data_IF_710157684760
#
_entry.id   IF_710157684760
#
_cell.length_a   1.000
_cell.length_b   1.000
_cell.length_c   1.000
_cell.angle_alpha   90.00
_cell.angle_beta   90.00
_cell.angle_gamma   90.00
#
_symmetry.space_group_name_H-M   'P 1'
#
loop_
_entity.id
_entity.type
_entity.pdbx_description
1 polymer ?
#
# COMPACT_ATOMS: atom_id res chain seq x y z
N UNK A 1 -16.58 2.84 4.04
CA UNK A 1 -16.01 4.09 5.35
C UNK A 1 -14.51 3.99 5.14
N UNK A 2 -14.00 5.45 5.67
CA UNK A 2 -12.75 5.54 4.67
C UNK A 2 -12.73 6.03 3.45
N UNK A 3 -12.23 6.72 2.81
CA UNK A 3 -12.35 7.31 1.30
C UNK A 3 -10.46 7.56 0.72
N UNK A 4 -9.62 6.41 1.23
CA UNK A 4 -8.50 6.43 0.57
C UNK A 4 -8.45 5.65 -0.81
N UNK A 5 -7.77 5.02 -1.27
CA UNK A 5 -7.61 4.12 -2.75
C UNK A 5 -8.42 3.20 -2.65
N UNK A 6 -8.54 2.34 -1.48
CA UNK A 6 -9.68 1.47 -1.32
C UNK A 6 -11.26 1.67 -1.27
N UNK A 7 -11.35 2.64 -0.53
CA UNK A 7 -12.48 2.88 -0.07
C UNK A 7 -13.21 3.93 -1.43
N UNK A 8 -12.48 4.23 -2.04
CA UNK A 8 -12.90 5.56 -3.53
C UNK A 8 -13.63 4.13 -4.27
N UNK A 9 -12.46 3.02 -4.81
CA UNK A 9 -12.44 2.83 -5.54
C UNK A 9 -13.97 1.67 -5.10
N UNK A 10 -14.10 1.10 -3.95
CA UNK A 10 -14.98 0.45 -3.33
C UNK A 10 -16.55 0.94 -3.67
N UNK A 11 -16.92 2.49 -3.14
CA UNK A 11 -17.57 3.22 -3.32
C UNK A 11 -17.95 3.72 -4.77
N UNK A 12 -17.07 3.58 -5.58
CA UNK A 12 -17.72 3.86 -7.44
C UNK A 12 -18.07 2.20 -8.10
N UNK A 13 -17.14 1.48 -7.60
CA UNK A 13 -17.63 0.33 -8.53
C UNK A 13 -19.27 -0.21 -8.01
N UNK A 14 -19.57 0.02 -6.72
CA UNK A 14 -21.05 -0.44 -6.43
C UNK A 14 -22.06 0.45 -6.44
N UNK A 15 -21.64 1.98 -6.70
CA UNK A 15 -22.36 2.94 -7.30
C UNK A 15 -22.53 2.77 -8.63
N UNK A 16 -21.78 2.54 -9.48
CA UNK A 16 -22.18 1.62 -11.03
C UNK A 16 -22.95 0.20 -10.71
N UNK A 17 -22.72 -0.36 -9.86
CA UNK A 17 -24.25 -1.13 -10.32
C UNK A 17 -25.49 -0.58 -9.75
N UNK A 18 -25.54 0.49 -9.66
CA UNK A 18 -26.58 1.41 -9.09
C UNK A 18 -27.78 0.97 -8.09
N UNK A 19 -26.58 1.05 -7.05
CA UNK A 19 -26.98 1.09 -5.57
C UNK A 19 -26.85 2.74 -5.19
N UNK A 20 -27.74 2.74 -3.71
CA UNK A 20 -27.62 3.65 -3.00
C UNK A 20 -26.20 3.59 -2.21
N UNK A 21 -25.08 4.63 -2.08
CA UNK A 21 -24.19 4.24 -1.45
C UNK A 21 -23.33 5.71 -1.19
N UNK A 22 -23.35 5.40 0.21
CA UNK A 22 -22.41 6.84 1.39
C UNK A 22 -21.09 6.41 1.41
N UNK A 23 -19.99 6.67 1.50
CA UNK A 23 -19.01 7.21 1.15
C UNK A 23 -18.53 7.86 2.65
N UNK A 24 -18.44 7.47 4.04
CA UNK A 24 -17.88 8.37 5.22
C UNK A 24 -16.28 8.34 5.17
N UNK A 25 -15.70 9.83 5.52
CA UNK A 25 -14.67 10.18 5.71
C UNK A 25 -14.11 10.64 6.94
N UNK A 26 -13.55 10.13 7.97
CA UNK A 26 -13.25 10.92 8.95
C UNK A 26 -12.24 12.40 9.30
N UNK A 27 -11.64 12.55 7.97
CA UNK A 27 -10.74 13.16 7.88
C UNK A 27 -11.71 14.95 7.09
N UNK A 28 -10.98 16.08 6.97
CA UNK A 28 -11.54 17.14 6.38
C UNK A 28 -11.62 17.03 5.04
N UNK A 29 -10.63 16.37 4.58
CA UNK A 29 -10.48 16.09 3.08
C UNK A 29 -9.80 15.11 2.86
N UNK A 30 -10.53 14.73 1.73
CA UNK A 30 -10.00 13.46 1.57
C UNK A 30 -8.00 13.60 0.54
N UNK A 31 -7.72 12.30 0.64
CA UNK A 31 -6.23 12.58 0.60
C UNK A 31 -5.30 13.05 1.57
N UNK A 32 -5.79 13.30 2.63
CA UNK A 32 -5.19 13.94 3.97
C UNK A 32 -5.26 13.18 5.26
N UNK A 33 -4.36 13.37 5.82
CA UNK A 33 -2.95 13.25 5.66
C UNK A 33 -2.55 12.22 5.11
N UNK A 34 -1.76 12.32 4.00
CA UNK A 34 -0.92 11.77 3.02
C UNK A 34 -0.03 11.03 4.36
N UNK A 35 0.11 9.43 4.24
CA UNK A 35 1.03 8.39 4.90
C UNK A 35 1.97 7.30 3.61
N UNK A 36 2.48 7.76 3.20
CA UNK A 36 3.01 6.75 2.07
C UNK A 36 4.03 7.05 1.18
N UNK A 37 5.09 6.72 0.68
CA UNK A 37 6.11 6.78 -0.49
C UNK A 37 5.55 7.30 -1.08
N UNK A 38 4.17 7.11 -2.00
CA UNK A 38 3.86 7.26 -3.25
C UNK A 38 4.37 7.13 -4.45
N UNK A 39 4.94 6.05 -4.38
CA UNK A 39 4.90 5.16 -5.89
C UNK A 39 4.51 4.36 -6.01
N UNK A 40 4.07 4.49 -7.26
CA UNK A 40 3.42 3.47 -7.96
C UNK A 40 3.61 2.91 -9.55
N UNK A 41 3.23 1.60 -9.87
CA UNK A 41 3.53 1.21 -11.40
C UNK A 41 2.13 1.87 -12.24
N UNK A 42 2.40 2.71 -13.60
CA UNK A 42 1.28 2.80 -14.23
C UNK A 42 0.14 2.22 -14.64
N UNK A 43 0.94 0.84 -14.98
CA UNK A 43 -0.57 -0.07 -15.35
C UNK A 43 -0.93 -0.36 -13.56
N UNK A 44 -0.56 -0.27 -12.66
CA UNK A 44 -1.12 -0.08 -11.14
C UNK A 44 -2.56 0.83 -11.23
N UNK A 45 -2.62 2.20 -11.73
CA UNK A 45 -3.50 3.53 -12.44
C UNK A 45 -4.16 2.88 -13.11
N UNK A 46 -3.53 3.21 -14.29
CA UNK A 46 -4.18 2.82 -15.58
C UNK A 46 -5.22 2.39 -15.97
N UNK A 47 -5.41 1.20 -14.70
CA UNK A 47 -6.26 0.02 -14.96
C UNK A 47 -7.65 0.80 -14.08
N UNK A 48 -8.02 1.85 -13.54
CA UNK A 48 -8.32 2.63 -13.02
C UNK A 48 -8.86 3.86 -12.98
N UNK A 49 -7.90 4.81 -13.10
CA UNK A 49 -8.36 6.22 -14.44
C UNK A 49 -6.99 6.25 -14.95
N UNK A 50 -6.72 7.07 -16.15
CA UNK A 50 -6.33 7.84 -16.80
C UNK A 50 -5.21 8.59 -16.17
N UNK A 51 -4.20 8.72 -16.88
CA UNK A 51 -2.89 9.10 -16.40
C UNK A 51 -3.28 10.65 -16.41
N UNK A 52 -2.51 11.42 -15.20
CA UNK A 52 -2.77 13.20 -14.92
C UNK A 52 -1.69 13.87 -14.72
N UNK A 53 -0.89 14.77 -15.25
CA UNK A 53 -0.02 15.51 -14.64
C UNK A 53 -0.55 15.89 -14.00
N UNK A 54 -1.70 16.47 -13.05
CA UNK A 54 -1.86 17.34 -12.02
C UNK A 54 -1.37 16.60 -10.81
N UNK A 55 -1.58 15.15 -10.66
CA UNK A 55 -1.13 14.26 -9.46
C UNK A 55 -0.05 13.12 -9.78
N UNK A 56 0.62 13.50 -11.15
CA UNK A 56 2.13 13.04 -11.25
C UNK A 56 3.13 13.65 -10.99
N UNK A 57 3.61 13.18 -10.12
CA UNK A 57 5.28 14.63 -9.80
C UNK A 57 6.55 14.14 -10.52
N UNK A 58 6.62 12.96 -10.29
CA UNK A 58 7.41 12.01 -11.19
C UNK A 58 7.44 10.69 -12.12
N UNK A 59 7.80 10.86 -12.81
CA UNK A 59 7.99 9.73 -13.81
C UNK A 59 9.08 8.82 -13.96
N UNK A 60 8.96 7.64 -13.66
CA UNK A 60 9.90 6.31 -13.34
C UNK A 60 9.94 5.35 -14.12
N UNK A 61 11.58 5.68 -14.69
CA UNK A 61 12.00 4.62 -15.66
C UNK A 61 13.19 3.74 -15.41
N UNK A 62 13.51 4.01 -13.69
CA UNK A 62 14.85 3.29 -13.47
C UNK A 62 14.54 3.54 -11.83
N UNK A 63 14.91 1.96 -11.10
CA UNK A 63 15.33 1.72 -9.58
C UNK A 63 16.82 1.47 -9.66
N UNK A 64 17.34 2.28 -9.04
CA UNK A 64 18.51 2.12 -8.30
C UNK A 64 18.55 1.47 -6.73
N UNK A 65 19.17 -0.23 -6.64
CA UNK A 65 19.26 -0.45 -5.72
C UNK A 65 20.82 -0.33 -4.92
N UNK A 66 21.12 0.43 -3.66
CA UNK A 66 22.27 0.45 -2.85
C UNK A 66 22.31 -0.38 -1.65
N UNK A 67 23.58 -1.21 -1.87
CA UNK A 67 24.09 -2.21 -0.95
C UNK A 67 24.81 -1.77 -0.02
N UNK A 68 24.66 -2.09 1.19
CA UNK A 68 25.55 -1.41 2.27
C UNK A 68 26.84 -0.85 2.19
N UNK A 69 27.57 -1.94 0.97
CA UNK A 69 28.82 -1.54 0.88
C UNK A 69 29.06 -0.30 -0.15
N UNK A 70 27.83 0.40 -0.34
CA UNK A 70 27.46 1.91 -1.23
C UNK A 70 27.95 1.38 -2.75
N UNK A 71 27.81 0.04 -2.87
CA UNK A 71 27.71 -0.71 -4.34
C UNK A 71 25.69 -0.37 -4.92
N UNK A 72 26.18 0.34 -5.48
CA UNK A 72 25.20 0.63 -6.27
C UNK A 72 24.29 -0.61 -7.82
N UNK A 73 22.87 -1.14 -8.36
CA UNK A 73 22.73 -1.79 -9.17
C UNK A 73 21.51 -0.76 -9.76
N UNK A 74 21.70 -0.48 -10.81
CA UNK A 74 20.91 0.20 -11.43
C UNK A 74 20.25 -0.79 -12.56
N UNK A 75 18.51 -0.72 -12.45
CA UNK A 75 18.04 -1.36 -13.04
C UNK A 75 16.58 -0.36 -14.37
N UNK A 76 17.14 -0.33 -15.50
CA UNK A 76 16.08 0.51 -16.59
C UNK A 76 14.81 -0.50 -16.92
N UNK A 77 13.82 0.35 -17.00
CA UNK A 77 12.19 -0.76 -16.88
C UNK A 77 12.00 -0.11 -18.61
N UNK A 78 11.38 -1.29 -19.31
CA UNK A 78 10.00 -1.22 -20.23
C UNK A 78 9.55 -0.04 -20.12
N UNK A 79 8.80 0.69 -21.35
CA UNK A 79 7.39 1.60 -20.92
C UNK A 79 6.43 1.11 -20.28
N UNK A 80 6.25 -0.44 -20.71
CA UNK A 80 5.19 -1.15 -19.63
C UNK A 80 5.71 -1.18 -17.89
N UNK A 81 6.85 -1.22 -17.90
CA UNK A 81 6.77 -1.19 -16.30
C UNK A 81 7.10 0.14 -15.55
N UNK A 82 7.16 0.90 -16.67
CA UNK A 82 7.46 2.83 -15.43
C UNK A 82 5.65 2.53 -14.71
N UNK A 83 6.60 3.56 -14.20
CA UNK A 83 5.62 4.33 -12.39
C UNK A 83 5.85 5.53 -12.70
N UNK A 84 4.53 5.72 -11.29
CA UNK A 84 4.42 7.62 -10.94
C UNK A 84 5.37 7.80 -9.66
N UNK A 85 5.82 8.49 -9.64
CA UNK A 85 5.54 9.26 -7.93
C UNK A 85 4.58 10.01 -7.71
N UNK A 86 3.13 10.08 -7.06
CA UNK A 86 2.07 10.53 -7.03
C UNK A 86 2.34 11.78 -5.94
N UNK A 87 1.19 13.38 -6.07
CA UNK A 87 0.80 13.68 -5.27
C UNK A 87 -0.45 13.17 -4.58
N UNK A 88 -0.62 12.30 -3.58
CA UNK A 88 -1.76 11.71 -2.97
C UNK A 88 -2.95 12.61 -2.38
N UNK A 89 -2.60 13.63 -2.23
CA UNK A 89 -3.56 14.59 -1.71
C UNK A 89 -4.17 14.42 -3.24
N UNK A 90 -4.02 15.29 -3.98
CA UNK A 90 -4.55 15.45 -5.63
C UNK A 90 -5.62 14.15 -5.85
N UNK A 91 -4.45 12.88 -6.01
CA UNK A 91 -4.94 11.22 -6.67
C UNK A 91 -6.17 11.13 -6.00
N UNK A 92 -6.08 10.74 -4.47
CA UNK A 92 -7.33 10.63 -4.03
C UNK A 92 -8.31 11.05 -3.93
N UNK A 93 -8.26 12.48 -3.98
CA UNK A 93 -9.41 13.52 -4.24
C UNK A 93 -10.30 13.24 -5.56
N UNK A 94 -9.02 13.04 -6.57
CA UNK A 94 -10.00 11.92 -7.77
C UNK A 94 -9.99 10.97 -8.38
N UNK A 95 -10.06 10.06 -7.40
CA UNK A 95 -10.52 8.60 -6.96
C UNK A 95 -11.99 8.90 -6.18
N UNK A 96 -11.79 9.52 -5.44
CA UNK A 96 -13.12 10.01 -4.60
C UNK A 96 -14.14 10.93 -5.67
N UNK A 97 -13.77 11.75 -6.53
CA UNK A 97 -14.28 12.29 -7.30
C UNK A 97 -14.74 11.19 -8.64
N UNK A 98 -14.02 10.51 -8.96
CA UNK A 98 -14.90 9.18 -9.89
C UNK A 98 -16.30 8.15 -9.03
N UNK A 99 -15.40 8.44 -7.66
CA UNK A 99 -16.90 7.66 -7.09
C UNK A 99 -18.34 8.57 -7.19
N UNK A 100 -17.83 9.74 -6.67
CA UNK A 100 -19.13 10.72 -6.72
C UNK A 100 -19.52 11.05 -8.16
N UNK A 101 -18.75 10.64 -9.35
CA UNK A 101 -19.68 10.83 -10.37
C UNK A 101 -21.08 9.71 -11.21
N UNK A 102 -20.01 8.59 -10.42
CA UNK A 102 -21.25 7.02 -10.13
C UNK A 102 -22.00 7.07 -9.59
N UNK A 103 -22.53 8.20 -8.67
CA UNK A 103 -23.45 8.31 -8.17
C UNK A 103 -23.23 8.17 -6.40
N UNK A 104 -21.95 7.89 -5.74
CA UNK A 104 -21.73 7.91 -4.65
C UNK A 104 -22.36 9.03 -3.61
N UNK A 105 -22.57 9.32 -2.45
CA UNK A 105 -22.62 10.26 -1.90
C UNK A 105 -21.05 10.29 -0.79
N UNK A 106 -20.59 11.47 -0.60
CA UNK A 106 -19.29 11.64 0.21
C UNK A 106 -19.59 12.56 1.09
N UNK A 107 -19.33 11.80 2.41
CA UNK A 107 -19.35 12.57 3.50
C UNK A 107 -18.20 12.85 4.52
N UNK A 108 -17.73 14.09 4.57
CA UNK A 108 -16.15 14.25 5.13
C UNK A 108 -16.50 14.63 6.78
N UNK A 109 -15.97 14.33 7.54
CA UNK A 109 -15.91 14.76 8.80
C UNK A 109 -16.85 13.72 9.85
N UNK A 110 -16.76 12.32 9.50
CA UNK A 110 -17.73 11.20 9.35
C UNK A 110 -16.72 10.29 10.27
N UNK A 111 -16.46 10.91 11.88
CA UNK A 111 -15.66 9.35 11.85
C UNK A 111 -16.54 8.27 12.79
N UNK A 112 -16.34 6.95 11.80
CA UNK A 112 -17.24 6.16 12.39
C UNK A 112 -16.82 5.33 13.38
N UNK A 113 -17.45 5.57 14.69
CA UNK A 113 -16.82 5.22 16.15
C UNK A 113 -17.64 3.52 16.65
N UNK A 114 -18.68 3.05 15.94
CA UNK A 114 -18.98 1.58 16.44
C UNK A 114 -20.44 1.29 15.11
N UNK A 115 -20.49 -0.33 15.37
CA UNK A 115 -20.99 -0.98 14.37
C UNK A 115 -22.50 -0.96 14.81
N UNK A 116 -23.68 -1.16 14.01
CA UNK A 116 -24.63 -1.00 14.21
C UNK A 116 -24.81 -3.18 13.50
N UNK A 117 -26.27 -3.51 14.92
CA UNK A 117 -25.90 -5.34 14.40
C UNK A 117 -27.66 -5.72 14.09
N UNK A 118 -27.93 -6.41 13.28
CA UNK A 118 -28.66 -7.36 13.68
C UNK A 118 -28.45 -8.54 13.63
N UNK A 119 -29.18 -9.29 14.76
CA UNK A 119 -28.46 -10.50 15.43
C UNK A 119 -26.84 -10.69 15.01
N UNK A 120 -26.06 -11.48 14.28
CA UNK A 120 -24.78 -12.00 13.87
C UNK A 120 -24.18 -10.84 13.06
N UNK A 121 -25.44 -10.31 12.02
CA UNK A 121 -25.19 -9.52 10.71
C UNK A 121 -24.91 -7.50 11.13
N UNK A 122 -23.66 -7.52 10.44
CA UNK A 122 -23.71 -6.07 10.41
C UNK A 122 -24.51 -5.16 9.92
N UNK A 123 -25.42 -4.01 10.24
CA UNK A 123 -26.56 -3.77 9.69
C UNK A 123 -26.59 -2.17 9.09
N UNK A 124 -25.23 -1.76 9.99
CA UNK A 124 -25.26 0.04 10.08
C UNK A 124 -24.18 0.62 10.31
N UNK A 125 -23.71 1.27 11.17
CA UNK A 125 -22.98 2.01 11.32
C UNK A 125 -23.28 3.27 12.59
N UNK A 126 -22.91 3.38 13.41
CA UNK A 126 -22.33 4.80 14.46
C UNK A 126 -21.17 5.79 14.13
N UNK A 127 -21.80 6.85 14.02
CA UNK A 127 -20.77 7.99 13.55
C UNK A 127 -20.76 9.43 14.01
N UNK A 128 -19.99 10.19 14.54
CA UNK A 128 -19.83 11.66 14.48
C UNK A 128 -19.70 12.07 13.36
N UNK A 129 -20.51 13.17 13.29
CA UNK A 129 -20.54 14.28 12.39
C UNK A 129 -20.78 15.69 13.06
N UNK A 130 -19.96 16.94 12.63
CA UNK A 130 -19.99 17.88 13.15
C UNK A 130 -20.53 17.74 14.32
N UNK A 131 -19.67 17.65 15.08
CA UNK A 131 -20.17 17.07 17.50
C UNK A 131 -21.54 16.28 17.24
N UNK A 132 -21.97 15.86 16.76
CA UNK A 132 -23.37 15.16 16.56
C UNK A 132 -23.16 13.58 16.33
N UNK A 133 -23.93 12.63 16.85
CA UNK A 133 -23.64 11.33 17.15
C UNK A 133 -24.86 11.08 15.82
N UNK A 134 -24.86 10.09 15.04
CA UNK A 134 -25.10 9.56 13.95
C UNK A 134 -25.62 7.93 13.91
N UNK A 135 -26.42 7.65 13.57
CA UNK A 135 -26.60 5.88 12.97
C UNK A 135 -27.21 6.11 11.73
N UNK A 136 -26.82 5.36 10.73
CA UNK A 136 -27.34 5.00 9.81
C UNK A 136 -27.55 3.35 9.70
N UNK A 137 -28.49 2.57 8.56
CA UNK A 137 -28.38 1.73 8.39
C UNK A 137 -28.38 1.25 7.23
N UNK A 138 -27.72 0.12 7.13
CA UNK A 138 -27.14 -0.40 5.49
C UNK A 138 -27.16 -2.01 5.53
N UNK A 139 -27.40 -2.06 4.05
CA UNK A 139 -27.61 -3.60 3.72
C UNK A 139 -26.47 -4.25 3.74
N UNK A 140 -24.97 -3.68 3.63
CA UNK A 140 -23.14 -3.96 3.48
C UNK A 140 -22.72 -3.07 4.15
N UNK A 141 -21.73 -2.84 4.66
CA UNK A 141 -21.02 -2.50 5.07
C UNK A 141 -19.56 -2.28 4.52
N UNK A 142 -18.63 -1.82 3.84
CA UNK A 142 -17.13 -1.82 3.25
C UNK A 142 -16.23 -1.32 4.64
N UNK A 143 -15.59 -1.79 5.09
CA UNK A 143 -14.47 -1.16 5.98
C UNK A 143 -13.10 -0.89 5.30
N UNK A 144 -12.35 0.41 4.73
CA UNK A 144 -11.88 0.92 4.34
C UNK A 144 -10.99 1.74 5.25
N UNK A 145 -10.65 1.30 6.84
CA UNK A 145 -10.53 1.96 8.07
C UNK A 145 -8.62 1.83 7.97
N UNK A 146 -8.14 1.09 7.61
CA UNK A 146 -6.60 1.31 7.03
C UNK A 146 -6.25 0.58 7.97
N UNK A 147 -5.00 0.53 8.41
CA UNK A 147 -4.10 -0.08 9.06
C UNK A 147 -4.11 -0.54 10.22
N UNK A 148 -5.37 0.31 11.05
CA UNK A 148 -5.54 0.17 12.27
C UNK A 148 -6.82 -1.07 12.22
N UNK A 149 -7.71 -1.07 11.28
CA UNK A 149 -8.72 -1.80 11.30
C UNK A 149 -9.99 -2.23 12.36
N UNK A 150 -9.84 -1.25 12.72
CA UNK A 150 -10.95 -1.25 14.32
C UNK A 150 -12.09 -1.47 13.72
N UNK A 151 -12.58 -1.10 12.45
CA UNK A 151 -14.12 -1.89 11.74
C UNK A 151 -14.15 -3.49 12.30
N UNK A 152 -13.04 -4.20 11.53
CA UNK A 152 -13.21 -5.52 11.21
C UNK A 152 -13.28 -6.12 12.50
N UNK A 153 -12.51 -5.76 13.63
CA UNK A 153 -12.42 -6.02 15.35
C UNK A 153 -13.66 -5.88 15.73
N UNK A 154 -14.04 -4.71 15.83
CA UNK A 154 -15.96 -4.64 15.66
C UNK A 154 -16.81 -5.47 15.23
N UNK A 155 -16.45 -6.10 14.01
CA UNK A 155 -17.30 -7.33 13.50
C UNK A 155 -16.88 -8.25 13.88
N UNK A 156 -15.97 -8.55 14.68
CA UNK A 156 -15.37 -10.23 14.84
C UNK A 156 -14.51 -10.62 14.21
N UNK A 157 -14.23 -9.85 13.21
CA UNK A 157 -12.99 -10.39 12.33
C UNK A 157 -11.53 -10.19 12.58
N UNK A 158 -10.63 -11.19 13.02
CA UNK A 158 -9.17 -11.16 13.48
C UNK A 158 -8.34 -10.23 13.32
N UNK A 159 -8.43 -9.35 13.23
CA UNK A 159 -7.85 -8.25 12.49
C UNK A 159 -6.30 -7.84 13.08
N UNK A 160 -5.95 -8.53 14.45
CA UNK A 160 -4.79 -8.23 14.79
C UNK A 160 -3.58 -8.53 14.42
N UNK A 161 -2.37 -8.20 14.14
CA UNK A 161 -1.66 -8.20 13.44
C UNK A 161 -0.36 -8.14 14.50
N UNK A 162 0.69 -8.77 14.06
CA UNK A 162 2.40 -9.15 14.64
C UNK A 162 2.91 -8.08 14.56
N UNK A 163 3.29 -7.88 15.51
CA UNK A 163 5.15 -6.80 15.33
C UNK A 163 6.14 -6.88 14.07
N UNK A 164 5.90 -8.42 14.34
CA UNK A 164 7.07 -9.05 13.54
C UNK A 164 6.24 -8.84 11.70
N UNK A 165 5.11 -8.66 11.37
CA UNK A 165 3.83 -8.44 10.34
C UNK A 165 3.84 -7.32 9.82
N UNK A 166 4.44 -5.88 10.80
CA UNK A 166 3.63 -4.60 10.29
C UNK A 166 5.53 -4.21 10.45
N UNK A 167 5.19 -3.41 9.33
CA UNK A 167 6.58 -2.39 9.13
C UNK A 167 6.33 -1.44 9.51
N UNK A 168 7.07 -0.78 10.67
CA UNK A 168 7.17 0.51 11.50
C UNK A 168 8.17 1.46 10.58
N UNK A 169 7.49 2.85 10.04
CA UNK A 169 7.77 3.36 8.80
C UNK A 169 7.65 4.92 9.79
N UNK A 170 8.97 5.74 8.89
CA UNK A 170 9.22 6.97 9.21
C UNK A 170 9.22 7.47 7.73
N UNK A 171 8.78 8.96 7.43
CA UNK A 171 8.79 9.42 6.17
C UNK A 171 9.11 10.76 6.18
N UNK A 172 9.98 11.98 5.70
CA UNK A 172 9.61 13.40 5.81
C UNK A 172 9.69 13.68 3.73
N UNK A 173 8.82 14.57 4.02
CA UNK A 173 9.07 15.26 2.35
C UNK A 173 10.23 16.52 2.80
N UNK A 174 11.66 16.52 1.75
CA UNK A 174 12.48 17.16 2.09
C UNK A 174 12.68 18.04 0.62
N UNK A 175 12.95 19.17 0.73
CA UNK A 175 13.57 20.03 -0.66
C UNK A 175 15.29 20.01 -0.71
N UNK A 176 15.64 20.94 -2.29
CA UNK A 176 16.61 20.66 -1.91
C UNK A 176 17.89 19.40 -2.19
N UNK A 177 16.85 18.47 -2.38
CA UNK A 177 17.35 16.98 -2.62
C UNK A 177 17.60 16.86 -3.79
N UNK A 178 18.55 16.63 -4.25
CA UNK A 178 19.59 16.65 -5.83
C UNK A 178 19.50 15.24 -6.46
N UNK A 179 18.28 14.38 -6.99
CA UNK A 179 18.49 13.08 -7.63
C UNK A 179 17.65 13.01 -8.80
N UNK A 180 18.49 12.04 -9.52
CA UNK A 180 17.97 11.53 -10.73
C UNK A 180 16.32 11.72 -10.53
N UNK A 181 15.47 12.52 -11.62
CA UNK A 181 13.88 12.87 -11.08
C UNK A 181 12.93 11.31 -11.97
N UNK A 182 13.81 10.22 -12.54
CA UNK A 182 12.86 9.08 -13.20
C UNK A 182 13.75 7.92 -12.39
N UNK A 183 14.03 8.43 -11.16
CA UNK A 183 14.59 7.14 -10.36
C UNK A 183 14.45 6.89 -9.07
N UNK A 184 13.82 5.28 -8.73
CA UNK A 184 13.57 5.23 -7.29
C UNK A 184 14.88 4.66 -6.73
N UNK A 185 15.01 5.33 -5.58
CA UNK A 185 16.42 4.79 -4.95
C UNK A 185 16.12 3.75 -3.74
N UNK A 186 16.45 3.09 -3.20
CA UNK A 186 16.39 2.06 -2.57
C UNK A 186 17.72 1.34 -1.70
N UNK A 187 17.85 1.83 -0.48
CA UNK A 187 18.71 1.27 0.40
C UNK A 187 18.68 -0.11 1.71
N UNK A 188 19.83 -0.94 1.03
CA UNK A 188 19.66 -1.87 1.83
C UNK A 188 20.86 -1.91 3.21
N UNK A 189 20.43 -2.51 4.43
CA UNK A 189 21.62 -2.63 5.64
C UNK A 189 20.64 -2.64 7.04
N UNK A 190 21.81 -3.41 7.87
CA UNK A 190 21.82 -3.28 9.09
C UNK A 190 21.55 -1.69 9.47
N UNK A 191 22.12 -1.25 9.05
CA UNK A 191 22.63 0.41 9.33
C UNK A 191 21.68 1.06 8.96
N UNK A 192 20.41 0.88 7.84
CA UNK A 192 19.96 2.42 7.50
C UNK A 192 18.66 1.42 7.89
N UNK A 193 18.18 0.14 7.60
CA UNK A 193 16.85 0.18 7.74
C UNK A 193 16.83 -1.85 7.47
N UNK A 194 17.23 -2.22 8.81
CA UNK A 194 17.28 -3.41 9.05
C UNK A 194 15.79 -4.06 8.98
N UNK A 195 15.83 -5.23 8.34
CA UNK A 195 14.60 -6.15 7.99
C UNK A 195 13.49 -5.19 7.46
N UNK A 196 13.73 -4.42 6.15
CA UNK A 196 13.19 -3.65 6.02
C UNK A 196 13.70 -2.82 4.44
N UNK A 197 13.69 -1.57 4.16
CA UNK A 197 14.53 -0.76 2.97
C UNK A 197 14.54 0.84 3.55
N UNK A 198 15.12 1.19 3.18
CA UNK A 198 15.55 2.82 2.88
C UNK A 198 14.97 3.32 1.59
N UNK A 199 14.02 4.39 1.14
CA UNK A 199 14.06 4.61 0.18
C UNK A 199 13.68 6.50 -0.15
N UNK A 200 14.56 6.89 -1.02
CA UNK A 200 14.44 7.95 -1.66
C UNK A 200 13.83 8.61 -2.95
N UNK A 201 12.37 8.75 -3.08
CA UNK A 201 11.33 9.23 -4.31
C UNK A 201 11.16 10.68 -4.56
N UNK A 202 11.82 10.71 -5.88
CA UNK A 202 11.74 12.10 -6.38
C UNK A 202 10.03 12.28 -6.28
N UNK A 203 10.22 14.12 -6.01
CA UNK A 203 8.46 14.89 -6.25
C UNK A 203 8.90 15.95 -7.02
N UNK A 204 9.81 15.73 -8.10
CA UNK A 204 9.93 17.44 -9.19
C UNK A 204 10.39 18.51 -8.41
N UNK A 205 10.88 19.50 -8.78
CA UNK A 205 11.45 20.73 -8.22
C UNK A 205 12.26 20.44 -7.06
N UNK A 206 13.14 19.17 -7.32
CA UNK A 206 14.42 18.90 -6.12
C UNK A 206 13.70 18.49 -5.08
N UNK A 207 12.48 18.03 -4.51
CA UNK A 207 11.49 17.37 -3.66
C UNK A 207 12.00 16.21 -3.53
N UNK A 208 12.10 15.69 -2.15
CA UNK A 208 11.74 14.00 -2.46
C UNK A 208 10.61 13.50 -0.95
N UNK A 209 10.25 12.45 -1.56
CA UNK A 209 9.72 11.88 -0.29
C UNK A 209 11.13 10.59 -0.16
N UNK A 210 11.71 10.67 1.61
CA UNK A 210 13.04 10.38 2.28
C UNK A 210 12.37 9.23 3.07
N UNK A 211 12.44 8.00 3.20
CA UNK A 211 11.98 7.34 4.31
C UNK A 211 12.57 6.04 4.49
N UNK A 212 11.65 5.03 5.52
CA UNK A 212 12.28 4.01 5.59
C UNK A 212 11.31 3.26 5.93
N UNK A 213 10.99 1.85 6.07
CA UNK A 213 10.01 0.96 6.53
C UNK A 213 11.42 -0.33 7.69
N UNK A 214 11.46 -0.39 8.76
CA UNK A 214 11.69 -1.47 9.28
C UNK A 214 10.56 -2.41 9.89
N UNK A 215 11.06 -3.72 9.90
CA UNK A 215 10.16 -4.61 11.25
C UNK A 215 10.09 -4.03 12.18
N UNK A 216 8.82 -3.81 12.52
CA UNK A 216 8.07 -3.78 14.12
C UNK A 216 9.33 -5.00 15.41
N UNK A 217 9.61 -5.38 15.03
CA UNK A 217 10.63 -6.34 15.94
C UNK A 217 11.87 -5.55 16.59
N UNK A 218 11.76 -4.95 15.38
CA UNK A 218 13.37 -4.17 14.70
C UNK A 218 12.68 -2.40 15.68
N UNK A 219 11.72 -1.82 15.23
CA UNK A 219 11.01 -0.70 15.74
C UNK A 219 10.75 -0.75 17.31
N UNK A 220 10.68 -1.69 17.98
CA UNK A 220 10.94 -1.44 19.54
C UNK A 220 11.98 -1.26 20.02
N UNK A 221 13.15 -1.41 19.46
CA UNK A 221 14.70 -1.40 19.78
C UNK A 221 15.42 -0.06 19.65
N UNK A 222 14.82 0.29 18.42
CA UNK A 222 15.60 1.71 17.55
C UNK A 222 14.18 2.19 16.98
N UNK A 223 13.62 3.21 16.78
CA UNK A 223 12.51 4.13 16.09
C UNK A 223 13.26 4.13 14.75
N UNK A 224 12.17 3.81 13.33
CA UNK A 224 12.21 4.21 12.23
C UNK A 224 12.49 5.83 12.00
N UNK A 225 12.05 6.66 12.97
CA UNK A 225 12.48 8.43 13.04
C UNK A 225 14.01 8.18 13.48
N UNK A 226 14.90 7.43 14.37
CA UNK A 226 15.96 7.34 14.59
C UNK A 226 16.84 7.11 13.60
N UNK A 227 16.38 5.80 12.39
CA UNK A 227 17.05 5.92 11.61
C UNK A 227 17.38 6.59 10.35
N UNK A 228 16.16 7.15 9.87
CA UNK A 228 16.03 8.55 9.08
C UNK A 228 16.70 9.57 9.63
N UNK A 229 16.87 10.01 10.86
CA UNK A 229 17.56 10.95 11.37
C UNK A 229 18.88 10.91 11.10
N UNK A 230 19.42 9.60 11.08
CA UNK A 230 20.91 9.36 10.88
C UNK A 230 21.20 9.09 9.28
N UNK A 231 20.34 8.79 8.89
CA UNK A 231 20.39 9.11 7.41
C UNK A 231 20.72 10.38 6.72
N UNK A 232 19.68 11.32 6.92
CA UNK A 232 19.97 12.73 7.17
C UNK A 232 20.85 13.36 7.43
N UNK A 233 20.91 13.57 8.43
CA UNK A 233 22.38 13.60 8.92
C UNK A 233 23.82 13.40 8.28
N UNK A 234 23.66 12.66 7.39
CA UNK A 234 24.84 11.66 6.83
C UNK A 234 25.17 12.48 5.05
N UNK A 235 23.35 12.35 4.50
CA UNK A 235 23.39 12.22 3.51
C UNK A 235 22.92 13.73 3.02
N UNK A 236 22.08 14.57 3.67
CA UNK A 236 21.24 15.56 3.36
C UNK A 236 21.37 16.61 4.52
N UNK A 237 21.94 17.03 5.18
CA UNK A 237 22.49 17.64 6.59
C UNK A 237 21.47 18.76 6.46
N UNK A 238 21.83 19.72 5.30
CA UNK A 238 21.08 21.14 5.13
C UNK A 238 19.44 20.76 4.34
N UNK A 239 19.23 19.82 4.82
CA UNK A 239 17.75 19.55 3.88
C UNK A 239 16.27 20.34 4.34
N UNK A 240 15.67 20.99 3.73
CA UNK A 240 14.26 21.69 4.71
C UNK A 240 13.96 20.98 4.48
N UNK A 241 13.10 20.38 5.69
CA UNK A 241 11.99 19.51 5.65
C UNK A 241 10.94 20.24 6.05
N UNK A 242 10.07 19.80 4.90
CA UNK A 242 8.60 20.16 4.83
C UNK A 242 7.36 19.47 5.18
N UNK A 243 7.48 17.94 5.53
CA UNK A 243 6.51 17.35 6.62
C UNK A 243 7.31 16.21 6.31
N UNK A 244 7.15 15.76 8.03
CA UNK A 244 7.12 14.60 8.82
C UNK A 244 5.68 13.28 9.18
N UNK A 245 6.09 12.48 8.55
CA UNK A 245 4.70 11.65 8.70
C UNK A 245 5.82 10.02 9.77
N UNK A 246 4.85 9.61 10.20
CA UNK A 246 5.26 7.93 10.52
C UNK A 246 4.13 7.37 10.88
N UNK A 247 3.59 5.54 10.75
CA UNK A 247 3.05 5.06 9.98
C UNK A 247 3.19 3.41 9.82
N UNK A 248 2.23 2.75 10.38
CA UNK A 248 2.67 0.85 10.01
C UNK A 248 2.35 1.08 8.72
N UNK A 249 2.93 -0.56 8.30
CA UNK A 249 2.63 -1.19 6.70
C UNK A 249 1.88 -2.31 7.38
N UNK A 250 0.89 -2.58 7.15
CA UNK A 250 0.83 -4.48 7.09
C UNK A 250 1.22 -5.23 6.21
N UNK A 251 2.75 -5.42 6.54
CA UNK A 251 3.41 -6.03 5.01
C UNK A 251 3.79 -7.56 5.41
N UNK A 252 2.04 -8.65 5.12
CA UNK A 252 2.45 -9.57 5.37
C UNK A 252 0.95 -10.23 4.70
N UNK A 253 0.92 -11.41 4.77
CA UNK A 253 -0.34 -12.08 3.90
C UNK A 253 -1.78 -11.59 4.17
N UNK A 254 -2.62 -11.61 3.33
CA UNK A 254 -4.11 -11.00 3.37
C UNK A 254 -4.30 -11.87 4.78
N UNK A 255 -5.63 -11.03 5.80
CA UNK A 255 -6.58 -12.18 6.33
C UNK A 255 -7.27 -13.00 5.76
N UNK A 256 -7.27 -14.23 6.39
CA UNK A 256 -7.73 -15.05 5.98
C UNK A 256 -9.38 -15.41 5.93
N UNK A 257 -10.01 -14.68 6.52
CA UNK A 257 -11.06 -13.60 5.68
C UNK A 257 -11.04 -12.28 6.06
N UNK A 258 -12.06 -11.46 5.23
CA UNK A 258 -11.85 -10.18 4.77
C UNK A 258 -13.32 -9.79 4.27
N UNK A 259 -14.28 -10.61 5.05
CA UNK A 259 -15.92 -10.67 4.93
C UNK A 259 -16.51 -11.79 5.89
N UNK A 260 -17.49 -11.31 6.12
CA UNK A 260 -18.38 -11.65 7.38
C UNK A 260 -19.83 -11.08 6.97
N UNK A 261 -21.06 -11.79 7.34
CA UNK A 261 -22.50 -11.07 7.23
C UNK A 261 -22.68 -9.57 7.62
N UNK A 262 -23.00 -9.18 6.12
CA UNK A 262 -23.20 -7.59 6.17
C UNK A 262 -22.02 -6.45 5.97
N UNK A 263 -20.35 -7.38 6.00
CA UNK A 263 -19.61 -6.68 6.15
C UNK A 263 -18.41 -6.94 4.97
N UNK A 264 -17.18 -6.63 4.61
CA UNK A 264 -16.23 -6.78 4.04
C UNK A 264 -15.19 -6.17 4.42
N UNK A 265 -13.88 -5.60 4.20
CA UNK A 265 -12.51 -5.21 4.73
C UNK A 265 -12.32 -4.54 3.06
N UNK A 266 -11.40 -3.85 3.00
CA UNK A 266 -10.42 -3.33 1.91
C UNK A 266 -9.42 -2.70 2.18
N UNK A 267 -8.32 -3.01 1.49
CA UNK A 267 -6.81 -2.20 1.44
C UNK A 267 -5.77 -2.40 2.67
N UNK A 268 -5.82 -1.69 3.58
CA UNK A 268 -4.55 -1.99 4.48
C UNK A 268 -5.25 -2.57 5.24
N UNK A 269 -6.52 -2.56 6.08
CA UNK A 269 -7.89 -3.42 6.69
C UNK A 269 -7.68 -4.40 6.95
N UNK A 270 -7.70 -5.14 5.28
CA UNK A 270 -7.74 -6.34 5.03
C UNK A 270 -6.03 -6.68 4.51
N UNK A 271 -5.44 -6.07 5.12
CA UNK A 271 -4.09 -6.30 4.59
C UNK A 271 -3.74 -6.83 2.85
N UNK A 272 -3.97 -5.82 2.53
CA UNK A 272 -4.53 -6.03 0.59
C UNK A 272 -2.97 -5.17 0.52
N UNK A 273 -1.60 -5.03 1.38
CA UNK A 273 -0.50 -4.98 0.93
C UNK A 273 0.44 -5.85 0.07
N UNK A 274 1.53 -5.94 -1.11
CA UNK A 274 1.99 -6.42 -1.94
C UNK A 274 3.19 -6.58 -0.24
N UNK A 275 3.36 -7.69 0.28
CA UNK A 275 3.74 -7.88 1.25
C UNK A 275 5.52 -7.36 1.17
N UNK A 276 5.97 -8.02 0.13
CA UNK A 276 7.28 -7.75 -0.65
C UNK A 276 7.72 -6.45 -0.67
N UNK A 277 7.46 -5.40 -1.39
CA UNK A 277 7.35 -4.30 -1.56
C UNK A 277 6.82 -2.66 -0.74
N UNK A 278 6.02 -3.11 0.52
CA UNK A 278 4.85 -2.53 1.01
C UNK A 278 4.40 -1.79 0.07
N UNK A 279 3.95 -1.99 -0.83
CA UNK A 279 3.24 -1.42 -1.98
C UNK A 279 1.62 -1.43 -1.63
N UNK A 280 0.68 -0.40 -1.03
CA UNK A 280 -1.03 -1.03 -1.17
C UNK A 280 -1.75 -0.36 -2.03
N UNK A 281 -0.76 1.09 -2.52
CA UNK A 281 -2.12 1.83 -3.57
C UNK A 281 -2.91 0.74 -4.64
N UNK A 282 -2.19 0.18 -4.92
CA UNK A 282 -2.94 -0.72 -6.45
C UNK A 282 -3.54 -2.10 -6.26
N UNK A 283 -2.99 -2.36 -4.86
CA UNK A 283 -3.60 -3.69 -4.12
C UNK A 283 -5.05 -3.27 -3.84
N UNK A 284 -5.14 -2.13 -3.25
CA UNK A 284 -6.42 -1.21 -2.26
C UNK A 284 -7.33 -0.99 -3.73
N UNK A 285 -7.04 -0.12 -4.36
CA UNK A 285 -7.80 -0.08 -5.43
C UNK A 285 -8.44 -1.49 -6.11
N UNK A 286 -7.53 -2.49 -6.66
CA UNK A 286 -8.09 -3.89 -6.91
C UNK A 286 -9.04 -4.70 -5.84
N UNK A 287 -8.52 -4.44 -4.22
CA UNK A 287 -9.15 -5.17 -3.23
C UNK A 287 -10.60 -4.43 -3.48
N UNK A 288 -11.11 -3.18 -3.10
CA UNK A 288 -12.02 -1.79 -3.41
C UNK A 288 -12.62 -2.56 -4.39
N UNK A 289 -12.66 -2.21 -5.98
CA UNK A 289 -13.16 -2.69 -6.90
C UNK A 289 -13.58 -3.66 -7.02
N UNK A 290 -13.04 -4.76 -6.36
CA UNK A 290 -13.46 -6.15 -6.23
C UNK A 290 -15.00 -6.22 -5.14
N UNK A 291 -14.71 -6.23 -4.22
CA UNK A 291 -15.59 -5.21 -2.65
C UNK A 291 -16.65 -4.85 -3.19
N UNK A 292 -16.58 -3.71 -3.91
CA UNK A 292 -17.62 -2.80 -4.36
C UNK A 292 -18.46 -3.04 -5.28
N UNK A 293 -18.25 -3.71 -6.58
CA UNK A 293 -19.18 -4.93 -7.19
C UNK A 293 -19.65 -5.62 -6.81
N UNK A 294 -19.10 -7.05 -6.01
CA UNK A 294 -19.89 -7.95 -5.27
C UNK A 294 -20.98 -6.89 -4.14
N UNK A 295 -20.27 -6.54 -3.69
CA UNK A 295 -21.68 -5.33 -2.66
C UNK A 295 -22.77 -5.07 -3.23
N UNK A 296 -22.66 -4.22 -4.70
CA UNK A 296 -23.21 -3.65 -5.44
C UNK A 296 -24.09 -5.25 -6.11
N UNK A 297 -24.05 -5.85 -5.99
CA UNK A 297 -24.44 -7.17 -6.96
C UNK A 297 -25.67 -7.61 -5.77
N UNK A 298 -24.71 -7.93 -4.32
CA UNK A 298 -25.27 -8.90 -3.26
C UNK A 298 -26.43 -8.29 -2.92
N UNK A 299 -26.88 -6.64 -2.98
CA UNK A 299 -27.53 -5.49 -2.72
C UNK A 299 -28.73 -5.59 -3.86
N UNK A 300 -28.29 -5.81 -4.79
CA UNK A 300 -29.53 -5.98 -6.24
C UNK A 300 -29.99 -7.32 -6.17
N UNK A 301 -29.59 -8.19 -6.02
CA UNK A 301 -29.92 -9.87 -5.70
C UNK A 301 -30.50 -9.72 -4.36
N UNK A 302 -30.53 -8.71 -3.76
CA UNK A 302 -31.32 -8.67 -2.39
C UNK A 302 -30.76 -10.67 -1.59
N UNK A 303 -29.64 -10.91 -2.01
CA UNK A 303 -29.02 -12.11 -1.21
C UNK A 303 -27.24 -11.40 -1.09
N UNK A 304 -27.26 -10.63 0.55
CA UNK A 304 -26.31 -10.27 1.47
C UNK A 304 -25.24 -11.28 1.73
N UNK A 305 -25.31 -12.82 1.26
CA UNK A 305 -24.58 -13.58 1.66
C UNK A 305 -23.59 -13.72 0.33
N UNK A 306 -23.79 -13.41 -0.86
CA UNK A 306 -23.45 -13.28 -2.39
C UNK A 306 -22.13 -12.41 -1.24
N UNK A 307 -21.85 -11.37 -0.82
CA UNK A 307 -20.96 -10.77 -0.48
C UNK A 307 -19.29 -11.91 0.19
N UNK A 308 -19.58 -12.59 0.67
CA UNK A 308 -19.03 -13.51 1.11
C UNK A 308 -17.80 -14.33 -0.21
N UNK A 309 -18.31 -14.25 -1.07
CA UNK A 309 -17.68 -14.58 -2.28
C UNK A 309 -16.74 -13.86 -2.79
N UNK A 310 -16.39 -12.77 -1.92
CA UNK A 310 -15.44 -11.65 -2.10
C UNK A 310 -13.92 -12.12 -1.78
N UNK A 311 -14.05 -12.72 -0.31
CA UNK A 311 -13.04 -13.79 -0.06
C UNK A 311 -12.15 -15.01 -1.23
N UNK A 312 -13.11 -15.24 -2.00
CA UNK A 312 -12.15 -15.69 -3.40
C UNK A 312 -12.00 -15.15 -4.06
N UNK A 313 -12.82 -14.24 -4.64
CA UNK A 313 -12.50 -13.43 -5.68
C UNK A 313 -11.32 -12.63 -5.55
N UNK A 314 -10.59 -11.88 -4.38
CA UNK A 314 -9.90 -11.75 -4.24
C UNK A 314 -8.36 -12.62 -3.89
N UNK A 315 -8.26 -13.54 -3.52
CA UNK A 315 -7.47 -14.48 -3.56
C UNK A 315 -7.08 -14.98 -4.72
N UNK A 316 -7.95 -15.20 -6.00
CA UNK A 316 -7.77 -15.77 -7.19
C UNK A 316 -7.24 -13.81 -8.00
N UNK A 317 -7.55 -13.11 -7.42
CA UNK A 317 -6.81 -12.05 -7.93
C UNK A 317 -5.33 -11.58 -7.74
N UNK A 318 -5.05 -11.82 -6.44
CA UNK A 318 -4.01 -11.24 -5.81
C UNK A 318 -3.49 -11.79 -4.88
N UNK A 319 -4.67 -12.55 -3.72
CA UNK A 319 -3.93 -13.02 -2.67
C UNK A 319 -2.94 -14.39 -2.64
N UNK A 320 -2.98 -15.21 -3.96
CA UNK A 320 -2.26 -16.35 -3.99
C UNK A 320 -0.65 -15.61 -4.09
N UNK A 321 -0.64 -14.78 -4.96
CA UNK A 321 0.54 -14.20 -5.45
C UNK A 321 0.81 -13.11 -4.12
N UNK A 322 0.14 -12.61 -3.36
CA UNK A 322 0.73 -12.48 -2.07
C UNK A 322 1.55 -13.06 -1.07
N UNK A 323 0.95 -14.28 -1.22
CA UNK A 323 1.57 -15.79 -0.42
C UNK A 323 3.09 -15.61 -0.83
N UNK A 324 3.08 -15.86 -1.99
CA UNK A 324 4.55 -15.86 -2.81
C UNK A 324 5.42 -14.86 -2.63
N UNK A 325 5.01 -13.53 -2.53
CA UNK A 325 5.94 -12.21 -2.21
C UNK A 325 6.39 -12.32 -0.52
N UNK A 326 5.71 -12.85 0.25
CA UNK A 326 5.76 -13.01 1.58
C UNK A 326 6.49 -13.96 2.33
N UNK A 327 6.49 -15.16 1.31
CA UNK A 327 7.67 -16.18 1.76
C UNK A 327 8.98 -15.72 1.05
N UNK A 328 9.20 -15.01 -0.41
CA UNK A 328 10.34 -13.87 -0.78
C UNK A 328 10.64 -12.75 0.24
N UNK A 329 9.75 -12.15 0.90
CA UNK A 329 10.39 -11.43 1.61
C UNK A 329 10.86 -11.94 3.38
N UNK A 330 10.59 -13.27 3.89
CA UNK A 330 10.82 -14.17 5.02
C UNK A 330 12.30 -14.20 4.40
N UNK A 331 12.85 -14.98 3.03
CA UNK A 331 14.03 -15.21 2.69
C UNK A 331 14.79 -14.15 2.48
N UNK A 332 14.79 -12.63 2.34
CA UNK A 332 14.90 -11.70 2.24
C UNK A 332 15.60 -11.08 3.87
N UNK A 333 14.85 -11.20 4.90
CA UNK A 333 14.38 -10.86 5.76
C UNK A 333 15.86 -11.07 6.99
N UNK A 334 16.71 -12.85 6.75
CA UNK A 334 17.85 -12.89 7.05
C UNK A 334 19.62 -12.64 6.31
N UNK A 335 19.10 -11.48 5.39
CA UNK A 335 20.80 -11.59 4.55
C UNK A 335 21.46 -10.71 5.55
N UNK A 336 22.75 -11.14 5.26
CA UNK A 336 23.62 -10.12 6.15
C UNK A 336 23.88 -8.82 5.18
N UNK A 337 24.33 -8.11 5.77
CA UNK A 337 25.14 -7.22 4.53
C UNK A 337 26.33 -7.57 3.62
N UNK A 338 27.11 -8.16 4.22
CA UNK A 338 27.73 -8.86 3.36
C UNK A 338 27.58 -10.07 1.96
N UNK A 339 25.91 -10.39 2.27
CA UNK A 339 25.06 -11.27 1.44
C UNK A 339 24.18 -10.46 0.40
N UNK A 340 24.03 -8.62 0.94
CA UNK A 340 23.48 -7.90 -0.18
C UNK A 340 24.54 -7.31 -1.01
N UNK A 341 25.78 -6.88 0.03
CA UNK A 341 26.90 -6.52 -0.90
C UNK A 341 27.55 -7.13 -2.24
N UNK A 342 27.24 -8.70 -1.98
CA UNK A 342 27.73 -9.85 -2.79
C UNK A 342 26.53 -10.12 -4.05
N UNK A 343 25.65 -9.57 -3.54
CA UNK A 343 24.17 -9.82 -4.78
C UNK A 343 24.22 -8.52 -5.38
N UNK A 344 24.55 -7.44 -5.25
CA UNK A 344 24.54 -5.95 -5.63
C UNK A 344 25.92 -6.61 -6.99
N UNK A 345 27.08 -7.00 -6.47
CA UNK A 345 28.27 -7.17 -7.25
C UNK A 345 28.09 -7.93 -8.25
N UNK A 346 27.18 -9.14 -8.06
CA UNK A 346 27.36 -10.40 -8.86
C UNK A 346 25.89 -10.11 -9.81
N UNK A 347 25.01 -9.35 -9.45
CA UNK A 347 23.85 -8.44 -10.16
C UNK A 347 24.78 -7.85 -11.55
N UNK A 348 25.63 -6.78 -11.01
CA UNK A 348 26.59 -5.80 -11.70
C UNK A 348 27.43 -6.80 -12.40
N UNK A 349 27.29 -7.89 -12.29
CA UNK A 349 28.22 -8.46 -13.84
C UNK A 349 27.45 -8.86 -14.84
N UNK A 350 25.93 -8.48 -14.77
CA UNK A 350 24.79 -8.99 -15.64
C UNK A 350 25.16 -7.58 -16.69
N UNK A 351 24.88 -7.77 -18.07
CA UNK A 351 24.89 -6.87 -18.33
C UNK A 351 24.30 -5.62 -18.70
N UNK A 352 23.87 -4.31 -18.64
CA UNK A 352 22.85 -3.20 -17.83
C UNK A 352 21.70 -3.36 -18.80
N UNK A 353 21.51 -3.78 -19.87
CA UNK A 353 20.59 -4.05 -20.89
C UNK A 353 19.41 -5.42 -20.65
N UNK A 354 20.48 -6.60 -19.64
CA UNK A 354 19.67 -7.55 -19.15
C UNK A 354 19.15 -7.44 -18.06
N UNK A 355 19.20 -6.87 -16.81
CA UNK A 355 18.93 -6.57 -16.26
C UNK A 355 17.44 -6.64 -15.52
N UNK A 356 16.95 -7.25 -14.68
CA UNK A 356 15.49 -7.45 -14.76
C UNK A 356 15.21 -7.75 -13.19
N UNK A 357 14.14 -7.10 -12.52
CA UNK A 357 13.68 -7.45 -11.34
C UNK A 357 13.91 -9.06 -11.24
N UNK A 358 13.46 -9.43 -12.06
CA UNK A 358 13.46 -11.27 -11.88
C UNK A 358 14.82 -11.96 -11.97
N UNK A 359 15.84 -10.85 -12.58
CA UNK A 359 17.47 -11.60 -12.21
C UNK A 359 18.00 -10.84 -11.19
N UNK A 360 17.73 -9.76 -10.74
CA UNK A 360 18.01 -9.52 -8.96
C UNK A 360 17.87 -10.57 -8.20
N UNK A 361 16.46 -11.06 -8.54
CA UNK A 361 16.30 -11.85 -7.29
C UNK A 361 16.15 -13.18 -7.37
N UNK A 362 16.70 -13.68 -8.65
CA UNK A 362 17.33 -15.02 -8.89
C UNK A 362 18.28 -15.30 -8.49
N UNK A 363 19.37 -14.31 -8.49
CA UNK A 363 20.35 -14.29 -8.19
C UNK A 363 20.29 -13.91 -6.25
N UNK A 364 19.73 -13.13 -5.55
CA UNK A 364 19.59 -12.79 -4.29
C UNK A 364 19.65 -14.33 -4.27
N UNK A 365 18.81 -14.79 -4.46
CA UNK A 365 17.86 -16.05 -3.92
C UNK A 365 18.08 -17.62 -4.79
N UNK A 366 19.47 -17.56 -5.22
CA UNK A 366 20.39 -19.19 -5.61
C UNK A 366 20.69 -20.13 -5.07
N UNK A 367 20.73 -20.14 -3.48
CA UNK A 367 20.71 -20.81 -2.89
C UNK A 367 20.00 -20.97 -1.97
N UNK A 368 18.72 -20.59 -2.63
CA UNK A 368 17.39 -20.74 -1.86
C UNK A 368 16.48 -21.64 -3.19
N UNK A 369 16.67 -22.64 -3.04
CA UNK A 369 16.54 -23.09 -4.62
C UNK A 369 14.18 -23.08 -4.67
N UNK A 370 13.69 -23.59 -3.08
CA UNK A 370 12.16 -23.06 -3.37
C UNK A 370 11.57 -22.05 -3.45
N UNK A 371 12.51 -20.86 -3.01
CA UNK A 371 12.18 -19.32 -3.71
C UNK A 371 12.44 -19.49 -4.61
N UNK A 372 13.27 -19.82 -5.03
CA UNK A 372 14.25 -19.70 -6.83
C UNK A 372 11.96 -19.72 -7.80
N UNK A 373 11.76 -21.03 -7.19
CA UNK A 373 10.21 -21.24 -8.03
C UNK A 373 9.30 -20.07 -7.32
N UNK A 374 9.54 -19.66 -6.22
CA UNK A 374 8.66 -18.57 -6.39
C UNK A 374 8.75 -17.58 -7.40
N UNK A 375 10.35 -16.55 -7.16
CA UNK A 375 10.65 -15.96 -8.05
C UNK A 375 10.33 -16.01 -9.51
N UNK A 376 10.07 -17.47 -10.19
CA UNK A 376 9.70 -17.35 -11.44
C UNK A 376 8.27 -17.52 -11.54
N UNK A 377 6.94 -17.59 -10.51
CA UNK A 377 6.05 -17.44 -10.46
C UNK A 377 5.64 -16.03 -10.45
N UNK A 378 6.24 -15.11 -10.03
CA UNK A 378 5.92 -13.68 -9.73
C UNK A 378 6.89 -12.82 -10.87
N UNK A 379 8.09 -12.78 -10.79
CA UNK A 379 8.62 -11.97 -12.24
C UNK A 379 9.18 -12.99 -13.35
N UNK A 380 8.72 -13.80 -13.97
CA UNK A 380 9.30 -14.80 -15.24
C UNK A 380 8.16 -15.02 -16.06
N UNK A 381 6.89 -14.71 -15.25
CA UNK A 381 6.08 -15.41 -16.42
C UNK A 381 5.21 -14.00 -16.79
#
# INVERSE_FOLDING_TARGET
MGAGPAGSMAARFAAEQGVSVLMLEKDRDVGYPVRCGEAISKAGVEEFIPSDERWIKAHITKFSFIAPDETEVILQFDKKDEGYVLERRIFDYELARTAAEAGAEILTRAYVNGLLFDGDKVSGVKFEHQGEQKEINAKIIIAADGVESRVGRWAGIKTHIDFRDMECCAQITAANISVEQDTLYFYFGSDVAPQGYFWVFPKGNNLANIGLGVSGMIGKKKSAKSFLNSFMEKHYPAAPVLTAIAGGVPSTVTLDKISAPGIALVGDAARQVNPLSGGGIASGMIGGSIAGRIAGEAVKMNKPEHLLTYDKAWNERLGKRHLTFNRIKNGIYNFSDEKFNKIAKSVNKIPFEKRTLGKVFTTALINQPSLLIDVAKVFLV
#
